data_IF_014163905265
#
_entry.id   IF_014163905265
#
_cell.length_a   1.000
_cell.length_b   1.000
_cell.length_c   1.000
_cell.angle_alpha   90.00
_cell.angle_beta   90.00
_cell.angle_gamma   90.00
#
_symmetry.space_group_name_H-M   'P 1'
#
loop_
_entity.id
_entity.type
_entity.pdbx_description
1 polymer ?
#
# COMPACT_ATOMS: atom_id res chain seq x y z
N UNK A 1 -4.01 4.97 12.58
CA UNK A 1 -3.27 4.21 12.41
C UNK A 1 -1.82 4.34 12.95
N UNK A 2 -1.10 3.45 13.45
CA UNK A 2 0.33 3.55 15.01
C UNK A 2 1.16 3.86 13.69
N UNK A 3 1.61 5.26 13.55
CA UNK A 3 2.64 5.98 13.11
C UNK A 3 4.07 5.63 13.60
N UNK A 4 4.57 5.77 14.75
CA UNK A 4 5.36 5.49 15.43
C UNK A 4 5.76 4.02 15.26
N UNK A 5 4.47 3.13 15.75
CA UNK A 5 5.01 1.38 15.20
C UNK A 5 5.38 1.32 13.65
N UNK A 6 4.57 1.82 12.85
CA UNK A 6 4.86 1.39 11.34
C UNK A 6 6.45 2.22 11.28
N UNK A 7 6.58 3.24 11.26
CA UNK A 7 7.90 3.92 11.36
C UNK A 7 9.33 2.93 11.80
N UNK A 8 9.06 2.27 12.95
CA UNK A 8 9.72 1.92 13.68
C UNK A 8 10.10 0.78 12.95
N UNK A 9 9.03 -0.14 12.55
CA UNK A 9 8.97 -1.62 11.90
C UNK A 9 9.70 -1.38 10.90
N UNK A 10 9.68 -0.06 10.07
CA UNK A 10 9.93 -0.42 8.58
C UNK A 10 11.28 -0.03 8.63
N UNK A 11 12.56 0.52 9.48
CA UNK A 11 13.12 0.99 9.73
C UNK A 11 13.97 0.06 10.72
N UNK A 12 13.42 -1.01 11.35
CA UNK A 12 14.23 -1.96 11.94
C UNK A 12 13.94 -3.38 10.71
N UNK A 13 13.10 -3.48 9.88
CA UNK A 13 13.07 -4.25 8.23
C UNK A 13 14.12 -4.03 7.48
N UNK A 14 14.38 -2.41 7.67
CA UNK A 14 15.39 -1.88 6.68
C UNK A 14 17.06 -2.33 7.23
N UNK A 15 17.06 -2.37 8.87
CA UNK A 15 18.41 -2.48 9.43
C UNK A 15 18.34 -4.51 9.30
N UNK A 16 17.41 -5.29 9.20
CA UNK A 16 17.63 -6.39 9.48
C UNK A 16 18.08 -6.95 8.11
N UNK A 17 18.02 -6.50 6.90
CA UNK A 17 18.38 -6.93 5.63
C UNK A 17 19.07 -5.81 4.98
N UNK A 18 19.70 -5.26 5.81
CA UNK A 18 20.60 -4.01 5.11
C UNK A 18 21.12 -4.79 3.92
N UNK A 19 22.14 -5.50 4.14
CA UNK A 19 22.70 -5.85 2.67
C UNK A 19 22.13 -6.06 1.86
N UNK A 20 21.15 -7.30 1.71
CA UNK A 20 20.04 -8.03 0.85
C UNK A 20 19.79 -6.48 0.02
N UNK A 21 19.23 -5.58 0.89
CA UNK A 21 18.11 -4.28 0.53
C UNK A 21 19.10 -3.44 -0.44
N UNK A 22 20.24 -3.26 0.17
CA UNK A 22 21.12 -2.01 -0.60
C UNK A 22 21.52 -2.60 -1.86
N UNK A 23 21.81 -3.64 -2.15
CA UNK A 23 22.33 -4.54 -3.07
C UNK A 23 21.21 -4.27 -3.99
N UNK A 24 20.10 -4.92 -3.18
CA UNK A 24 19.21 -4.53 -4.53
C UNK A 24 18.39 -3.44 -4.69
N UNK A 25 18.32 -2.55 -4.39
CA UNK A 25 18.30 -1.00 -4.61
C UNK A 25 19.35 -0.54 -5.62
N UNK A 26 20.42 -0.99 -5.10
CA UNK A 26 20.97 -0.50 -5.93
C UNK A 26 21.56 -1.09 -7.22
N UNK A 27 21.33 -2.19 -7.67
CA UNK A 27 20.92 -2.81 -8.58
C UNK A 27 19.68 -2.32 -9.25
N UNK A 28 18.28 -1.99 -8.30
CA UNK A 28 17.74 -1.24 -9.03
C UNK A 28 18.02 -0.11 -9.89
N UNK A 29 18.94 0.85 -9.01
CA UNK A 29 19.19 1.98 -9.88
C UNK A 29 20.06 1.87 -11.09
N UNK A 30 20.96 0.87 -11.14
CA UNK A 30 21.57 0.52 -12.32
C UNK A 30 20.44 0.11 -13.72
N UNK A 31 20.00 -0.58 -13.57
CA UNK A 31 18.81 -0.82 -14.07
C UNK A 31 17.81 0.53 -14.63
N UNK A 32 17.37 1.36 -13.69
CA UNK A 32 17.16 2.46 -14.20
C UNK A 32 17.99 3.50 -14.82
N UNK A 33 18.96 3.69 -14.83
CA UNK A 33 19.87 4.27 -15.35
C UNK A 33 19.83 3.67 -16.52
N UNK A 34 21.04 2.47 -17.07
CA UNK A 34 21.36 2.06 -18.34
C UNK A 34 19.85 1.64 -19.13
N UNK A 35 18.62 1.43 -18.91
CA UNK A 35 17.24 1.63 -19.24
C UNK A 35 16.79 3.11 -19.82
N UNK A 36 17.19 3.81 -19.04
CA UNK A 36 17.19 5.54 -19.44
C UNK A 36 15.45 5.18 -18.84
N UNK A 37 15.95 4.74 -17.73
CA UNK A 37 14.01 4.76 -17.07
C UNK A 37 13.21 3.71 -17.76
N UNK A 38 13.00 3.19 -18.70
CA UNK A 38 12.58 2.41 -19.44
C UNK A 38 11.19 1.50 -18.05
N UNK A 39 12.81 0.79 -17.74
CA UNK A 39 12.28 -0.46 -17.13
C UNK A 39 11.66 0.08 -15.57
N UNK A 40 11.51 1.20 -15.16
CA UNK A 40 11.67 1.87 -14.00
C UNK A 40 10.23 1.82 -13.41
N UNK A 41 9.18 1.43 -14.15
CA UNK A 41 8.06 1.00 -12.90
C UNK A 41 7.74 -0.13 -12.77
N UNK A 42 8.36 -1.19 -13.66
CA UNK A 42 8.28 -2.69 -13.49
C UNK A 42 9.20 -3.49 -12.73
N UNK A 43 10.15 -2.71 -12.63
CA UNK A 43 10.97 -2.89 -11.50
C UNK A 43 11.01 -2.38 -10.23
N UNK A 44 10.21 -1.52 -10.20
CA UNK A 44 9.29 -0.93 -9.20
C UNK A 44 8.63 -1.96 -8.55
N UNK A 45 7.66 -2.63 -9.37
CA UNK A 45 6.81 -3.53 -8.95
C UNK A 45 7.44 -5.07 -8.50
N UNK A 46 8.99 -5.15 -9.14
CA UNK A 46 9.42 -6.55 -8.64
C UNK A 46 10.17 -6.13 -6.77
N UNK A 47 10.74 -4.66 -7.28
CA UNK A 47 11.04 -4.46 -5.29
C UNK A 47 10.31 -4.18 -4.71
N UNK A 48 8.83 -3.80 -4.70
CA UNK A 48 7.57 -3.76 -3.82
C UNK A 48 7.14 -5.23 -3.28
N UNK A 49 7.01 -5.68 -4.16
CA UNK A 49 6.86 -7.78 -3.95
C UNK A 49 8.47 -7.70 -3.18
N UNK A 50 9.28 -7.58 -3.33
CA UNK A 50 10.41 -8.44 -2.84
C UNK A 50 10.21 -7.71 -1.22
N UNK A 51 9.89 -6.67 -1.02
CA UNK A 51 9.87 -5.76 -0.14
C UNK A 51 8.75 -6.61 1.09
N UNK A 52 7.74 -6.76 0.07
CA UNK A 52 6.09 -7.36 0.55
C UNK A 52 6.62 -8.95 1.34
N UNK A 53 7.12 -9.52 1.00
CA UNK A 53 7.84 -10.91 0.74
C UNK A 53 8.93 -11.38 2.16
N UNK A 54 9.53 -9.86 2.56
CA UNK A 54 10.31 -9.43 3.50
C UNK A 54 9.03 -9.88 4.88
N UNK A 55 8.46 -8.52 4.89
CA UNK A 55 7.38 -8.54 5.85
C UNK A 55 6.49 -9.94 6.42
N UNK A 56 5.89 -10.88 5.04
CA UNK A 56 5.11 -12.18 5.49
C UNK A 56 5.96 -12.94 5.32
N UNK A 57 7.49 -13.64 4.82
CA UNK A 57 8.00 -14.58 5.03
C UNK A 57 9.26 -14.67 5.33
N UNK A 58 9.81 -13.34 5.68
CA UNK A 58 10.85 -12.86 6.36
C UNK A 58 11.72 -13.59 5.40
N UNK A 59 11.77 -13.58 4.40
CA UNK A 59 12.65 -14.20 2.86
C UNK A 59 13.36 -12.42 2.72
N UNK A 60 14.85 -12.56 2.66
CA UNK A 60 15.64 -12.03 2.51
C UNK A 60 15.63 -11.44 0.58
N UNK A 61 15.51 -10.47 0.49
CA UNK A 61 15.82 -9.62 -1.24
C UNK A 61 16.36 -10.18 -2.01
N UNK A 62 16.12 -10.84 -2.92
CA UNK A 62 16.70 -11.33 -4.01
C UNK A 62 17.32 -10.26 -5.19
N UNK A 63 17.98 -10.34 -6.20
CA UNK A 63 18.40 -9.18 -7.51
C UNK A 63 17.47 -10.10 -8.58
N UNK A 64 16.65 -11.11 -8.87
CA UNK A 64 15.87 -11.77 -9.73
C UNK A 64 14.60 -11.54 -9.11
N UNK A 65 14.28 -10.90 -7.76
CA UNK A 65 12.96 -10.47 -8.09
C UNK A 65 12.83 -8.99 -8.98
N UNK A 66 13.50 -8.29 -9.19
CA UNK A 66 13.75 -6.68 -9.59
C UNK A 66 12.61 -7.32 -10.91
N UNK A 67 12.95 -8.18 -11.38
CA UNK A 67 12.65 -8.76 -12.59
C UNK A 67 11.20 -10.06 -12.40
N UNK A 68 10.81 -10.15 -11.49
CA UNK A 68 9.84 -11.34 -11.13
C UNK A 68 8.40 -10.67 -11.78
N UNK A 69 7.97 -9.46 -11.70
CA UNK A 69 6.93 -8.74 -12.51
C UNK A 69 6.77 -8.33 -13.47
N UNK A 70 7.84 -9.12 -14.36
CA UNK A 70 7.68 -8.60 -16.21
C UNK A 70 6.30 -8.79 -16.54
N UNK A 71 5.35 -9.74 -16.27
CA UNK A 71 4.11 -9.21 -17.34
C UNK A 71 3.51 -7.92 -16.84
N UNK A 72 3.65 -7.08 -15.60
CA UNK A 72 2.92 -5.80 -15.09
C UNK A 72 3.79 -4.83 -16.16
N UNK A 73 4.72 -5.01 -17.04
CA UNK A 73 5.65 -3.85 -17.52
C UNK A 73 4.80 -3.23 -18.48
N UNK A 74 3.68 -3.39 -19.75
CA UNK A 74 3.15 -2.62 -20.65
C UNK A 74 1.81 -1.97 -19.68
N UNK A 75 1.12 -2.38 -18.71
CA UNK A 75 0.20 -1.40 -17.90
C UNK A 75 1.04 -0.61 -17.57
N UNK A 76 1.98 -0.48 -16.65
CA UNK A 76 2.44 0.24 -15.19
C UNK A 76 3.53 1.44 -16.41
N UNK A 77 3.91 0.55 -17.35
CA UNK A 77 4.59 1.84 -18.11
C UNK A 77 3.66 2.60 -19.24
N UNK A 78 2.70 2.34 -19.20
CA UNK A 78 1.24 3.22 -20.05
C UNK A 78 0.98 4.26 -18.77
N UNK A 79 0.57 3.46 -17.37
CA UNK A 79 0.23 3.88 -16.76
C UNK A 79 1.67 5.66 -16.17
N UNK A 80 2.67 5.11 -15.87
CA UNK A 80 3.55 5.77 -16.37
C UNK A 80 3.98 7.07 -16.87
N UNK A 81 3.74 6.93 -18.51
CA UNK A 81 3.99 7.61 -19.31
C UNK A 81 2.55 8.83 -19.11
N UNK A 82 1.29 8.38 -19.23
CA UNK A 82 0.34 9.15 -18.95
C UNK A 82 0.47 10.65 -17.68
N UNK A 83 1.18 9.37 -16.55
CA UNK A 83 1.46 10.12 -15.24
C UNK A 83 2.15 11.49 -15.28
N UNK A 84 3.53 11.12 -16.09
CA UNK A 84 4.82 11.49 -16.72
C UNK A 84 3.89 12.67 -17.68
N UNK A 85 3.23 12.44 -18.68
CA UNK A 85 2.33 13.61 -19.58
C UNK A 85 1.39 14.91 -18.70
N UNK A 86 0.67 14.22 -17.47
CA UNK A 86 -0.09 14.74 -16.60
C UNK A 86 0.42 15.54 -16.14
N UNK A 87 1.81 15.72 -15.34
CA UNK A 87 2.18 16.07 -14.71
C UNK A 87 3.48 16.70 -15.72
N UNK A 88 4.03 16.53 -16.77
CA UNK A 88 4.60 17.85 -17.66
C UNK A 88 3.56 18.70 -18.42
N UNK A 89 2.41 18.80 -18.26
CA UNK A 89 1.60 19.10 -18.83
C UNK A 89 1.07 20.52 -17.35
N UNK A 90 0.93 19.73 -16.49
CA UNK A 90 0.65 20.76 -14.84
C UNK A 90 1.68 21.74 -15.11
N UNK A 91 3.36 21.11 -14.96
CA UNK A 91 4.41 22.04 -14.84
C UNK A 91 4.62 23.09 -15.86
N UNK A 92 4.04 22.81 -16.84
CA UNK A 92 4.05 23.21 -17.96
C UNK A 92 3.06 25.00 -18.18
N UNK A 93 2.01 24.39 -17.55
CA UNK A 93 0.74 25.56 -17.34
C UNK A 93 1.44 26.78 -16.44
N UNK A 94 2.00 25.94 -15.09
CA UNK A 94 2.27 27.01 -13.49
C UNK A 94 3.39 25.29 -12.79
N UNK A 95 4.45 26.39 -12.30
CA UNK A 95 4.74 25.26 -11.14
C UNK A 95 4.02 24.84 -10.16
N UNK A 96 2.70 25.54 -9.58
CA UNK A 96 1.56 24.86 -8.37
C UNK A 96 0.47 23.69 -8.74
N UNK A 97 0.26 24.29 -10.31
CA UNK A 97 -0.62 22.64 -10.98
C UNK A 97 -0.19 21.41 -10.83
N UNK A 98 1.43 21.92 -11.15
CA UNK A 98 2.29 20.71 -11.83
C UNK A 98 2.34 19.85 -10.37
N UNK A 99 2.79 20.41 -9.02
CA UNK A 99 2.46 19.28 -7.51
C UNK A 99 1.58 19.41 -7.50
N UNK A 100 0.38 19.40 -7.81
CA UNK A 100 -1.55 19.28 -7.52
C UNK A 100 -1.24 18.24 -8.43
N UNK A 101 -0.93 18.07 -9.54
CA UNK A 101 -1.27 16.80 -10.48
C UNK A 101 -0.18 15.69 -9.82
N UNK A 102 0.76 15.69 -9.64
CA UNK A 102 1.87 14.91 -8.87
C UNK A 102 1.43 14.41 -7.03
N UNK A 103 0.75 15.42 -6.79
CA UNK A 103 0.19 15.12 -4.90
C UNK A 103 -1.13 14.16 -5.34
N UNK A 104 -2.03 14.54 -6.42
CA UNK A 104 -3.13 13.88 -6.48
C UNK A 104 -2.43 12.46 -6.86
N UNK A 105 -1.98 12.26 -7.73
CA UNK A 105 -1.30 10.41 -8.47
C UNK A 105 -0.48 10.17 -6.88
N UNK A 106 0.29 10.39 -6.47
CA UNK A 106 0.87 9.90 -5.45
C UNK A 106 -0.14 9.44 -4.20
N UNK A 107 -1.20 10.53 -4.05
CA UNK A 107 -2.36 10.18 -3.19
C UNK A 107 -3.32 8.74 -3.78
N UNK A 108 -3.70 9.37 -5.02
CA UNK A 108 -4.64 8.10 -5.76
C UNK A 108 -3.88 6.77 -5.76
N UNK A 109 -2.76 6.79 -6.44
CA UNK A 109 -1.87 5.59 -6.66
C UNK A 109 -1.20 5.27 -5.62
N UNK A 110 -1.25 5.55 -4.17
CA UNK A 110 -0.11 5.49 -3.41
C UNK A 110 -0.28 4.04 -3.17
N UNK A 111 -1.01 2.89 -3.46
CA UNK A 111 -1.31 1.68 -3.21
C UNK A 111 -1.34 0.48 -4.47
N UNK A 112 -1.26 1.17 -5.60
CA UNK A 112 -1.28 0.57 -6.62
C UNK A 112 -0.82 -0.43 -6.65
N UNK A 113 0.59 -0.67 -6.99
CA UNK A 113 1.34 -1.43 -7.31
C UNK A 113 1.40 -2.46 -6.57
N UNK A 114 1.32 -2.44 -4.97
CA UNK A 114 1.10 -3.62 -3.65
C UNK A 114 -0.11 -4.23 -4.30
N UNK A 115 -1.26 -3.68 -4.63
CA UNK A 115 -2.79 -4.09 -5.08
C UNK A 115 -2.06 -5.22 -6.75
N UNK A 116 -1.56 -4.48 -7.18
CA UNK A 116 -0.94 -4.95 -8.58
C UNK A 116 -0.13 -6.46 -8.07
N UNK A 117 0.86 -6.36 -7.54
CA UNK A 117 1.86 -7.52 -6.98
C UNK A 117 1.21 -8.64 -5.74
N UNK A 118 0.70 -7.86 -5.16
CA UNK A 118 0.11 -8.83 -4.05
C UNK A 118 -1.35 -9.42 -4.51
N UNK A 119 -2.44 -8.79 -4.73
CA UNK A 119 -3.74 -9.28 -5.03
C UNK A 119 -3.75 -9.20 -6.30
N UNK A 120 -2.81 -9.17 -7.03
CA UNK A 120 -3.07 -9.59 -8.58
C UNK A 120 -3.47 -8.95 -9.76
N UNK A 121 -4.36 -7.32 -9.21
CA UNK A 121 -5.05 -7.09 -9.65
C UNK A 121 -4.89 -6.27 -11.15
N UNK A 122 -5.57 -6.34 -12.01
CA UNK A 122 -5.43 -5.25 -12.79
C UNK A 122 -4.71 -4.02 -12.56
N UNK A 123 -4.78 -3.17 -13.89
CA UNK A 123 -4.18 -1.88 -13.32
C UNK A 123 -5.56 -0.76 -13.15
N UNK A 124 -6.54 -0.80 -13.46
CA UNK A 124 -7.62 0.14 -13.74
C UNK A 124 -8.31 -0.55 -12.18
N UNK A 125 -8.33 -1.77 -11.93
CA UNK A 125 -9.15 -2.30 -10.91
C UNK A 125 -8.30 -2.04 -9.39
N UNK A 126 -6.65 -2.29 -9.51
CA UNK A 126 -6.00 -1.61 -8.49
C UNK A 126 -6.07 -0.32 -8.64
N UNK A 127 -6.77 0.87 -9.46
CA UNK A 127 -6.06 2.24 -9.46
C UNK A 127 -7.55 2.29 -8.24
N UNK A 128 -8.52 1.97 -8.71
CA UNK A 128 -10.19 2.30 -7.99
C UNK A 128 -9.57 1.36 -6.93
N UNK A 129 -9.04 0.40 -6.37
CA UNK A 129 -9.01 0.11 -5.36
C UNK A 129 -8.48 0.75 -4.00
N UNK A 130 -6.68 1.53 -4.89
CA UNK A 130 -5.95 2.14 -3.73
C UNK A 130 -6.81 3.70 -3.63
N UNK A 131 -7.88 4.24 -4.47
CA UNK A 131 -8.57 5.28 -4.34
C UNK A 131 -9.72 4.68 -3.14
N UNK A 132 -10.10 3.94 -2.81
CA UNK A 132 -11.11 3.30 -2.30
C UNK A 132 -10.45 3.10 -1.04
N UNK A 133 -9.52 2.77 -1.06
CA UNK A 133 -8.74 2.47 0.65
C UNK A 133 -8.42 3.75 0.51
N UNK A 134 -7.76 4.58 -0.21
CA UNK A 134 -7.02 6.55 0.08
C UNK A 134 -7.99 7.12 1.30
N UNK A 135 -9.32 6.81 0.74
CA UNK A 135 -10.72 7.86 0.98
C UNK A 135 -11.23 6.54 2.13
N UNK A 136 -11.21 5.55 2.51
CA UNK A 136 -11.10 4.92 3.72
C UNK A 136 -11.22 5.70 5.16
N UNK A 137 -12.16 6.36 6.05
CA UNK A 137 -12.05 6.99 7.03
C UNK A 137 -10.73 5.85 7.78
N UNK A 138 -9.86 6.50 8.42
CA UNK A 138 -9.66 8.14 8.87
C UNK A 138 -9.10 8.77 7.86
N UNK A 139 -9.19 9.12 6.90
CA UNK A 139 -8.66 9.54 5.44
C UNK A 139 -7.57 10.43 5.91
N UNK A 140 -7.48 11.14 7.16
CA UNK A 140 -6.21 11.82 7.32
C UNK A 140 -4.98 10.84 8.03
N UNK A 141 -5.37 9.68 8.40
CA UNK A 141 -4.01 8.54 8.48
C UNK A 141 -3.56 8.64 6.93
N UNK A 142 -4.24 8.73 5.86
CA UNK A 142 -3.92 8.55 4.72
C UNK A 142 -3.03 9.45 4.20
N UNK A 143 -3.42 10.69 4.48
CA UNK A 143 -2.41 12.38 4.00
C UNK A 143 -1.31 11.94 4.72
N UNK A 144 -1.56 11.66 6.25
CA UNK A 144 -0.28 11.82 6.64
C UNK A 144 0.84 10.66 6.18
N UNK A 145 0.35 9.44 6.16
CA UNK A 145 1.17 9.03 5.51
C UNK A 145 1.99 8.67 4.17
N UNK A 146 1.12 9.62 3.37
CA UNK A 146 1.86 9.91 2.03
C UNK A 146 3.30 11.04 1.85
N UNK A 147 2.20 12.11 2.49
CA UNK A 147 3.27 13.23 3.16
C UNK A 147 4.61 12.68 3.67
N UNK A 148 4.73 11.67 4.87
CA UNK A 148 5.91 10.73 5.41
C UNK A 148 6.58 10.55 4.41
N UNK A 149 5.94 9.47 3.26
CA UNK A 149 6.64 9.11 2.04
C UNK A 149 7.14 9.91 1.37
N UNK A 150 6.77 10.92 0.59
CA UNK A 150 6.68 12.06 0.15
C UNK A 150 7.85 12.82 0.72
N UNK A 151 8.47 13.07 1.71
CA UNK A 151 8.96 13.66 2.55
C UNK A 151 10.39 12.92 2.69
N UNK A 152 10.28 11.61 3.06
CA UNK A 152 11.58 10.60 2.74
C UNK A 152 12.01 10.53 2.10
N UNK A 153 11.49 10.35 0.70
CA UNK A 153 11.85 10.40 -0.77
C UNK A 153 12.42 11.39 -1.36
N UNK A 154 11.89 12.64 -1.39
CA UNK A 154 12.45 14.03 -1.51
C UNK A 154 13.89 14.07 -0.67
N UNK A 155 14.27 13.94 0.56
CA UNK A 155 15.08 13.68 1.13
C UNK A 155 16.21 12.52 0.63
N UNK A 156 15.69 11.74 0.44
CA UNK A 156 16.69 10.56 -0.42
C UNK A 156 16.93 11.05 -2.08
N UNK A 157 16.32 12.03 -2.68
CA UNK A 157 16.69 12.73 -3.81
C UNK A 157 17.66 14.08 -3.53
N UNK A 158 18.13 14.30 -2.64
CA UNK A 158 18.80 15.92 -1.80
C UNK A 158 20.33 15.35 -1.75
N UNK A 159 20.12 14.41 -1.33
CA UNK A 159 21.93 13.80 -1.45
C UNK A 159 22.66 12.33 -1.98
N UNK A 160 23.47 12.81 -2.70
CA UNK A 160 23.62 11.61 -3.28
C UNK A 160 23.84 10.31 -2.19
N UNK A 161 23.40 9.61 -2.74
CA UNK A 161 23.59 7.93 -2.48
C UNK A 161 22.06 7.66 -1.25
N UNK A 162 21.88 8.76 -0.23
CA UNK A 162 20.62 9.21 0.41
C UNK A 162 19.56 8.12 -0.56
N UNK A 163 19.32 7.84 -1.32
CA UNK A 163 18.17 7.24 -1.62
C UNK A 163 18.27 5.84 -1.20
N UNK A 164 19.59 5.72 -1.42
CA UNK A 164 20.19 4.07 -1.16
C UNK A 164 18.85 3.23 -0.22
N UNK A 165 18.63 4.24 0.95
CA UNK A 165 18.48 4.31 2.56
C UNK A 165 17.48 4.26 2.91
N UNK A 166 17.08 5.47 2.03
CA UNK A 166 15.81 6.11 2.24
C UNK A 166 14.22 5.71 1.14
N UNK A 167 14.70 4.88 0.29
CA UNK A 167 13.73 4.50 -0.55
C UNK A 167 13.32 2.77 -0.04
N UNK A 168 14.21 1.99 0.58
CA UNK A 168 13.53 0.78 0.97
C UNK A 168 13.19 1.12 2.42
N UNK A 169 13.03 2.22 3.04
CA UNK A 169 12.59 3.17 4.23
C UNK A 169 11.21 3.08 3.75
N UNK A 170 11.40 4.00 2.84
CA UNK A 170 9.68 4.72 2.15
C UNK A 170 9.02 3.05 1.82
N UNK A 171 9.14 2.47 1.03
CA UNK A 171 9.13 1.63 0.57
C UNK A 171 7.94 0.35 1.69
N UNK A 172 9.05 0.14 2.80
CA UNK A 172 8.18 -0.63 3.68
C UNK A 172 7.02 0.30 4.24
N UNK A 173 7.40 1.34 4.64
CA UNK A 173 6.10 2.34 5.38
C UNK A 173 5.07 2.26 4.57
N UNK A 174 5.25 2.65 3.03
CA UNK A 174 4.25 2.27 2.00
C UNK A 174 3.76 0.62 2.15
N UNK A 175 4.10 -0.42 2.11
CA UNK A 175 3.91 -1.84 2.23
C UNK A 175 3.25 -2.09 3.68
N UNK A 176 3.55 -1.26 4.58
CA UNK A 176 3.32 -1.82 5.71
C UNK A 176 2.19 -0.56 6.32
N UNK A 177 1.91 0.44 5.68
CA UNK A 177 0.52 1.19 5.28
C UNK A 177 -0.79 0.24 4.69
N UNK A 178 -0.14 -0.25 3.48
CA UNK A 178 -0.90 -1.29 2.44
C UNK A 178 -1.43 -2.35 3.08
N UNK A 179 -0.74 -3.15 4.14
CA UNK A 179 -1.23 -4.21 5.08
C UNK A 179 -1.73 -3.91 5.97
N UNK A 180 -2.01 -2.97 6.72
CA UNK A 180 -2.69 -2.50 8.01
C UNK A 180 -4.18 -2.10 7.25
N UNK A 181 -4.02 -1.50 6.33
CA UNK A 181 -5.42 -1.01 5.45
C UNK A 181 -6.10 -2.17 4.96
N UNK A 182 -5.49 -3.54 4.23
CA UNK A 182 -6.21 -4.05 3.45
C UNK A 182 -7.07 -5.31 4.75
N UNK A 183 -5.97 -5.74 5.69
CA UNK A 183 -6.45 -6.19 7.08
C UNK A 183 -7.69 -5.39 7.82
N UNK A 184 -7.82 -4.38 7.92
CA UNK A 184 -8.82 -3.52 8.60
C UNK A 184 -9.96 -3.58 7.24
N UNK A 185 -10.01 -3.70 6.06
CA UNK A 185 -11.22 -4.03 5.23
C UNK A 185 -11.59 -5.39 5.73
N UNK A 186 -10.52 -6.49 6.09
CA UNK A 186 -10.99 -7.71 5.91
C UNK A 186 -11.96 -8.40 7.12
N UNK A 187 -11.69 -7.60 8.03
CA UNK A 187 -12.18 -7.10 9.32
C UNK A 187 -14.11 -6.50 9.31
N UNK A 188 -13.89 -5.63 8.46
CA UNK A 188 -15.04 -4.84 8.45
C UNK A 188 -16.13 -5.58 7.56
N UNK A 189 -15.86 -6.22 6.83
CA UNK A 189 -16.46 -7.57 6.26
C UNK A 189 -16.50 -8.59 6.56
N UNK A 190 -15.84 -8.80 7.84
CA UNK A 190 -16.19 -10.35 8.62
C UNK A 190 -17.26 -9.77 9.22
N UNK A 191 -17.36 -8.76 10.13
CA UNK A 191 -18.07 -7.77 11.09
C UNK A 191 -19.80 -7.44 10.26
N UNK A 192 -19.76 -7.21 8.93
CA UNK A 192 -21.08 -7.32 8.37
C UNK A 192 -21.42 -9.08 8.24
N UNK A 193 -20.98 -9.50 7.65
CA UNK A 193 -21.58 -11.10 7.31
C UNK A 193 -22.10 -12.01 8.09
N UNK A 194 -21.50 -11.55 9.65
CA UNK A 194 -22.33 -12.50 10.95
C UNK A 194 -23.54 -11.72 11.46
N UNK A 195 -24.72 -12.36 11.04
CA UNK A 195 -25.95 -11.95 11.65
C UNK A 195 -25.72 -11.77 12.91
N UNK A 196 -26.44 -10.75 13.26
CA UNK A 196 -26.69 -10.39 15.24
C UNK A 196 -27.15 -12.12 15.49
N UNK A 197 -26.61 -12.26 16.41
CA UNK A 197 -27.30 -13.69 17.20
C UNK A 197 -29.03 -12.83 17.78
N UNK A 198 -29.73 -14.01 17.08
CA UNK A 198 -31.21 -13.51 17.12
C UNK A 198 -31.73 -13.59 18.46
N UNK A 199 -31.81 -12.88 19.14
CA UNK A 199 -32.80 -12.14 20.34
C UNK A 199 -33.87 -13.40 20.17
N UNK A 200 -33.75 -14.62 21.17
CA UNK A 200 -34.41 -15.49 21.69
C UNK A 200 -35.52 -14.68 21.65
N UNK A 201 -36.63 -15.21 21.40
CA UNK A 201 -37.78 -15.09 21.43
C UNK A 201 -38.22 -15.77 22.71
N UNK A 202 -38.61 -14.18 23.63
CA UNK A 202 -39.05 -14.81 25.05
C UNK A 202 -40.07 -16.11 24.81
N UNK A 203 -40.45 -17.05 25.60
CA UNK A 203 -40.73 -18.08 25.44
C UNK A 203 -42.67 -17.65 26.68
N UNK A 204 -43.60 -18.28 25.91
CA UNK A 204 -44.77 -17.37 26.28
C UNK A 204 -45.38 -18.66 27.53
N UNK A 205 -45.17 -18.20 28.48
CA UNK A 205 -45.58 -18.48 30.00
C UNK A 205 -46.56 -19.56 29.58
N UNK A 206 -47.10 -20.83 29.38
CA UNK A 206 -48.66 -21.54 29.58
C UNK A 206 -48.15 -22.68 30.43
N UNK A 207 -49.00 -22.79 31.65
CA UNK A 207 -50.06 -24.12 32.47
C UNK A 207 -50.03 -23.65 33.68
N UNK A 208 -51.79 -23.38 33.76
CA UNK A 208 -52.68 -24.19 33.89
C UNK A 208 -52.38 -24.32 35.59
N UNK A 209 -53.55 -23.78 36.30
CA UNK A 209 -54.72 -24.25 36.97
C UNK A 209 -54.44 -25.25 37.80
N UNK A 210 -54.77 -25.14 39.40
CA UNK A 210 -55.57 -26.01 40.02
C UNK A 210 -56.53 -25.54 40.58
N UNK A 211 -57.94 -26.22 40.85
CA UNK A 211 -58.95 -25.73 41.41
C UNK A 211 -59.14 -26.38 42.81
N UNK A 212 -59.54 -26.13 43.59
CA UNK A 212 -60.25 -27.09 44.19
C UNK A 212 -61.86 -26.17 45.42
N UNK A 213 -62.79 -26.68 46.14
CA UNK A 213 -64.00 -26.12 46.07
C UNK A 213 -64.33 -26.14 47.69
N UNK A 214 -65.81 -25.53 47.85
CA UNK A 214 -66.90 -25.81 48.79
C UNK A 214 -66.28 -26.41 49.94
N UNK A 215 -66.07 -25.78 50.92
CA UNK A 215 -67.56 -25.45 52.14
C UNK A 215 -67.36 -23.97 53.29
#
# INVERSE_FOLDING_TARGET
>A
MDFKKLIVTSWQNTLQFIGPILLLTFVQLLVIVFSLGILAPVTTAGYIDSLLRVIREQRPPEVKDLFSQMGLFLPLFGFFLLAALAAFIGFSLLVLPGFLVVGFVAFAAFYLIPLMTDRGLGLFDALRKSWDMALRPPVTDHLIITIIYVAIMSLGSSLPFAFLITQPMATFIMVGAYLERDEQESETEKEVAEPEPQSAPAEPSSSESDSKPTA
#
